data_IF_329785594972
#
_entry.id   IF_329785594972
#
_cell.length_a   1.000
_cell.length_b   1.000
_cell.length_c   1.000
_cell.angle_alpha   90.00
_cell.angle_beta   90.00
_cell.angle_gamma   90.00
#
_symmetry.space_group_name_H-M   'P 1'
#
loop_
_entity.id
_entity.type
_entity.pdbx_description
1 polymer ?
#
# COMPACT_ATOMS: atom_id res chain seq x y z
N UNK A 1 10.97 0.73 -0.50
CA UNK A 1 9.90 1.28 -0.99
C UNK A 1 9.16 0.17 -1.41
N UNK A 2 7.70 0.31 -1.10
CA UNK A 2 7.43 -1.06 -0.85
C UNK A 2 6.60 -0.85 -2.35
N UNK A 3 7.93 -1.96 -3.43
CA UNK A 3 7.64 -2.50 -4.51
C UNK A 3 6.95 -3.50 -4.44
N UNK A 4 4.97 -3.58 -4.55
CA UNK A 4 4.30 -4.52 -4.54
C UNK A 4 4.06 -4.87 -5.40
N UNK A 5 4.65 -5.12 -6.52
CA UNK A 5 3.82 -5.76 -7.95
C UNK A 5 3.29 -7.04 -7.86
N UNK A 6 2.86 -7.10 -8.75
CA UNK A 6 2.16 -8.29 -9.44
C UNK A 6 2.36 -9.61 -8.46
N UNK A 7 3.94 -9.78 -8.70
CA UNK A 7 4.61 -10.94 -8.13
C UNK A 7 4.62 -11.14 -7.05
N UNK A 8 4.84 -9.98 -6.05
CA UNK A 8 5.19 -9.92 -4.70
C UNK A 8 3.55 -10.07 -4.06
N UNK A 9 2.21 -9.77 -4.59
CA UNK A 9 1.09 -9.94 -4.45
C UNK A 9 0.85 -11.55 -4.67
N UNK A 10 1.43 -12.15 -5.72
CA UNK A 10 1.27 -13.57 -5.95
C UNK A 10 1.96 -14.06 -4.38
N UNK A 11 3.19 -13.87 -4.19
CA UNK A 11 3.94 -14.77 -2.87
C UNK A 11 3.42 -14.10 -1.55
N UNK A 12 2.81 -12.93 -1.64
CA UNK A 12 1.83 -12.63 0.18
C UNK A 12 0.62 -13.56 -0.20
N UNK A 13 -0.09 -13.95 -0.99
CA UNK A 13 -1.04 -14.71 -1.60
C UNK A 13 -0.51 -16.27 -1.32
N UNK A 14 0.10 -16.83 -1.84
CA UNK A 14 0.69 -18.13 -1.37
C UNK A 14 0.92 -18.31 0.29
N UNK A 15 1.64 -17.12 1.08
CA UNK A 15 1.98 -17.27 2.00
C UNK A 15 0.55 -17.10 2.88
N UNK A 16 -0.08 -16.52 2.82
CA UNK A 16 -1.40 -16.50 3.45
C UNK A 16 -2.03 -17.98 3.18
N UNK A 17 -2.04 -18.14 1.90
CA UNK A 17 -2.92 -19.62 1.97
C UNK A 17 -2.08 -20.59 3.03
N UNK A 18 -1.30 -20.89 2.67
CA UNK A 18 0.05 -21.84 3.50
C UNK A 18 -0.47 -21.78 5.24
N UNK A 19 -0.41 -20.30 5.51
CA UNK A 19 -0.27 -19.96 7.07
C UNK A 19 -2.17 -19.97 7.62
N UNK A 20 -3.26 -19.46 7.00
CA UNK A 20 -4.60 -19.33 7.21
C UNK A 20 -5.13 -21.60 7.28
N UNK A 21 -4.74 -21.17 5.30
CA UNK A 21 -5.26 -22.75 4.98
C UNK A 21 -6.02 -22.38 3.67
N UNK A 22 -5.55 -22.55 2.40
CA UNK A 22 -6.73 -22.78 1.45
C UNK A 22 -8.05 -22.78 0.96
N UNK A 23 -8.60 -23.45 2.57
CA UNK A 23 -10.55 -23.38 2.57
C UNK A 23 -10.91 -22.02 3.00
N UNK A 24 -9.85 -21.95 4.20
CA UNK A 24 -10.17 -20.83 5.43
C UNK A 24 -10.15 -19.67 4.67
N UNK A 25 -9.12 -19.04 3.90
CA UNK A 25 -8.81 -17.57 3.25
C UNK A 25 -10.31 -17.62 2.38
N UNK A 26 -10.36 -18.17 1.55
CA UNK A 26 -12.17 -18.07 0.87
C UNK A 26 -13.13 -17.28 1.56
N UNK A 27 -13.26 -18.39 2.66
CA UNK A 27 -14.80 -18.49 3.71
C UNK A 27 -14.51 -17.04 4.60
N UNK A 28 -13.01 -16.68 4.86
CA UNK A 28 -12.71 -15.67 6.05
C UNK A 28 -13.34 -14.31 4.76
N UNK A 29 -12.92 -14.44 3.34
CA UNK A 29 -12.84 -13.16 2.43
C UNK A 29 -14.50 -13.12 2.32
N UNK A 30 -15.02 -14.23 2.22
CA UNK A 30 -16.90 -13.99 2.29
C UNK A 30 -17.13 -13.30 3.41
N UNK A 31 -16.74 -14.03 4.28
CA UNK A 31 -17.24 -13.25 5.84
C UNK A 31 -17.20 -11.90 5.92
N UNK A 32 -16.04 -11.37 5.65
CA UNK A 32 -15.45 -10.05 5.87
C UNK A 32 -16.05 -9.17 5.05
N UNK A 33 -16.12 -9.51 3.69
CA UNK A 33 -16.78 -9.07 2.75
C UNK A 33 -18.33 -8.73 2.77
N UNK A 34 -19.04 -9.63 3.36
CA UNK A 34 -20.16 -9.44 4.05
C UNK A 34 -20.35 -8.48 5.13
N UNK A 35 -19.60 -8.72 6.18
CA UNK A 35 -19.82 -7.63 6.87
C UNK A 35 -19.51 -6.23 6.63
N UNK A 36 -18.63 -5.63 5.63
CA UNK A 36 -18.20 -4.81 4.81
C UNK A 36 -19.04 -4.48 3.96
N UNK A 37 -19.92 -5.11 3.39
CA UNK A 37 -20.91 -4.24 2.95
C UNK A 37 -22.22 -4.22 3.58
N UNK A 38 -22.54 -4.41 4.84
CA UNK A 38 -23.86 -4.17 5.64
C UNK A 38 -23.17 -3.13 6.41
N UNK A 39 -22.02 -3.01 6.49
CA UNK A 39 -21.33 -1.33 6.96
C UNK A 39 -21.33 -0.56 6.00
N UNK A 40 -21.22 -0.59 4.83
CA UNK A 40 -21.23 0.27 3.81
C UNK A 40 -22.81 0.45 3.55
N UNK A 41 -23.53 -0.67 3.56
CA UNK A 41 -24.92 -0.17 3.25
C UNK A 41 -25.61 0.99 4.34
N UNK A 42 -24.97 0.86 5.52
CA UNK A 42 -25.80 1.25 6.96
C UNK A 42 -24.93 2.47 6.54
N UNK A 43 -23.90 2.80 6.46
CA UNK A 43 -22.95 4.32 6.11
C UNK A 43 -24.00 5.49 5.25
N UNK A 44 -23.94 4.14 3.86
CA UNK A 44 -24.94 5.03 2.59
C UNK A 44 -26.51 5.14 3.59
N UNK A 45 -27.06 4.49 4.50
CA UNK A 45 -28.28 5.24 5.08
C UNK A 45 -27.73 6.03 6.10
N UNK A 46 -26.98 6.15 7.05
CA UNK A 46 -25.81 7.64 7.93
C UNK A 46 -25.93 8.45 6.91
N UNK A 47 -25.33 8.17 6.10
CA UNK A 47 -25.19 9.18 4.95
C UNK A 47 -26.28 10.23 4.54
N UNK A 48 -27.55 9.32 4.34
CA UNK A 48 -28.23 9.86 3.89
C UNK A 48 -29.36 10.77 4.60
N UNK A 49 -29.46 10.24 5.83
CA UNK A 49 -30.15 10.66 6.97
C UNK A 49 -29.39 11.94 7.80
N UNK A 50 -28.04 11.74 7.47
CA UNK A 50 -27.18 13.08 7.97
C UNK A 50 -27.35 13.70 7.17
N UNK A 51 -27.19 13.88 5.80
CA UNK A 51 -27.57 14.74 4.75
C UNK A 51 -29.12 15.30 4.68
N UNK A 52 -30.03 14.82 5.05
CA UNK A 52 -31.30 15.53 5.24
C UNK A 52 -31.06 16.12 6.61
N UNK A 53 -31.03 15.63 7.80
CA UNK A 53 -31.00 16.33 8.75
C UNK A 53 -30.09 17.46 8.79
N UNK A 54 -29.11 17.38 8.32
CA UNK A 54 -28.18 18.70 8.27
C UNK A 54 -28.58 19.53 6.89
N UNK A 55 -29.42 19.02 6.10
CA UNK A 55 -29.99 20.10 5.32
C UNK A 55 -30.91 21.04 5.63
N UNK A 56 -31.71 20.17 6.93
CA UNK A 56 -32.60 21.37 8.19
C UNK A 56 -31.89 22.06 8.88
N UNK A 57 -30.34 21.60 9.54
CA UNK A 57 -29.75 22.34 10.29
C UNK A 57 -28.75 22.72 10.02
N UNK A 58 -28.78 24.11 9.48
CA UNK A 58 -27.50 24.91 8.90
C UNK A 58 -26.19 24.38 8.86
N UNK A 59 -25.69 23.69 7.98
CA UNK A 59 -24.81 22.80 7.71
C UNK A 59 -23.22 23.55 7.56
N UNK A 60 -22.93 24.73 7.62
CA UNK A 60 -21.89 25.22 6.94
C UNK A 60 -20.68 25.35 8.26
N UNK A 61 -21.20 25.38 9.24
CA UNK A 61 -20.26 24.80 10.29
C UNK A 61 -19.63 23.44 9.90
N UNK A 62 -19.77 22.37 10.30
CA UNK A 62 -19.50 21.01 10.10
C UNK A 62 -18.71 20.98 8.79
N UNK A 63 -19.18 21.00 7.91
CA UNK A 63 -19.01 21.09 6.11
C UNK A 63 -17.66 22.17 6.47
N UNK A 64 -17.61 23.85 6.59
CA UNK A 64 -16.06 24.06 7.09
C UNK A 64 -15.43 23.55 8.05
N UNK A 65 -15.81 22.88 8.76
CA UNK A 65 -14.72 22.01 9.78
C UNK A 65 -14.08 20.38 9.31
N UNK A 66 -14.41 20.07 8.50
CA UNK A 66 -14.26 18.89 7.94
C UNK A 66 -12.86 19.68 6.56
N UNK A 67 -13.53 20.57 6.00
CA UNK A 67 -12.54 21.28 4.93
C UNK A 67 -11.13 21.91 5.58
N UNK A 68 -11.46 22.31 6.78
CA UNK A 68 -10.49 22.33 7.44
C UNK A 68 -9.37 21.49 7.72
N UNK A 69 -10.08 20.50 8.62
CA UNK A 69 -9.25 18.88 8.66
C UNK A 69 -8.58 18.20 7.67
N UNK A 70 -9.59 18.63 6.12
CA UNK A 70 -8.69 17.83 4.99
C UNK A 70 -7.62 19.01 4.24
N UNK A 71 -7.95 20.57 4.22
CA UNK A 71 -6.64 21.21 4.32
C UNK A 71 -5.68 21.54 5.06
N UNK A 72 -5.60 20.84 6.36
CA UNK A 72 -4.50 20.84 6.67
C UNK A 72 -4.36 19.08 6.76
N UNK A 73 -3.18 18.95 4.99
CA UNK A 73 -2.65 17.89 4.67
C UNK A 73 -1.65 17.07 4.73
N UNK A 74 -2.17 15.94 6.08
CA UNK A 74 -1.31 14.93 6.60
C UNK A 74 0.12 14.38 5.56
N UNK A 75 -1.18 14.29 3.90
CA UNK A 75 -0.19 13.56 2.98
C UNK A 75 0.74 13.92 2.56
N UNK A 76 0.66 15.68 2.79
CA UNK A 76 2.01 16.06 2.14
C UNK A 76 2.61 16.16 3.12
N UNK A 77 2.82 16.18 4.35
CA UNK A 77 3.47 16.23 5.31
C UNK A 77 4.30 14.77 5.39
N UNK A 78 3.84 13.61 5.21
CA UNK A 78 4.13 12.01 5.18
C UNK A 78 4.69 12.21 3.67
N UNK A 79 4.48 12.86 2.84
CA UNK A 79 4.89 12.73 1.43
C UNK A 79 6.48 13.60 1.31
N UNK A 80 6.57 14.76 1.91
CA UNK A 80 7.86 14.98 2.32
C UNK A 80 8.89 14.44 3.79
N UNK A 81 8.22 13.91 4.41
CA UNK A 81 9.05 12.85 5.20
C UNK A 81 9.81 11.56 4.29
N UNK A 82 9.18 11.22 3.57
CA UNK A 82 9.64 10.03 3.10
C UNK A 82 10.57 10.62 1.71
N UNK A 83 10.50 11.33 1.42
CA UNK A 83 11.51 12.07 0.35
C UNK A 83 13.23 11.69 0.76
N UNK A 84 13.13 11.84 1.82
CA UNK A 84 14.49 11.57 2.14
C UNK A 84 14.65 10.34 2.71
N UNK A 85 13.75 9.26 2.75
CA UNK A 85 14.26 7.60 3.12
C UNK A 85 13.96 7.42 1.81
N UNK A 86 13.11 7.99 0.54
CA UNK A 86 13.78 6.79 -0.93
C UNK A 86 15.11 7.87 -1.32
N UNK A 87 15.88 8.56 -1.19
CA UNK A 87 17.17 8.42 -1.59
C UNK A 87 18.05 7.91 -0.33
N UNK A 88 17.97 7.64 0.56
CA UNK A 88 18.68 6.67 1.18
C UNK A 88 18.05 5.44 0.99
N UNK A 89 16.81 5.10 0.46
CA UNK A 89 16.49 3.43 -0.30
C UNK A 89 17.37 2.91 -1.00
N UNK A 90 17.07 4.60 -2.29
CA UNK A 90 18.09 4.36 -3.90
C UNK A 90 19.96 3.98 -3.33
N UNK A 91 20.26 4.78 -2.31
CA UNK A 91 21.61 4.34 -1.55
C UNK A 91 22.06 2.90 -1.24
N UNK A 92 21.39 2.46 -0.42
CA UNK A 92 21.38 1.12 0.25
C UNK A 92 21.21 0.26 -1.21
N UNK A 93 20.38 0.29 -2.10
CA UNK A 93 19.36 -0.25 -3.52
C UNK A 93 21.27 -0.63 -4.28
N UNK A 94 21.90 0.68 -4.33
CA UNK A 94 23.27 0.75 -5.58
C UNK A 94 24.11 0.45 -4.44
N UNK A 95 24.56 0.35 -3.33
CA UNK A 95 25.50 -0.32 -2.19
C UNK A 95 25.24 -1.85 -2.78
N UNK A 96 23.97 -2.25 -2.53
CA UNK A 96 23.50 -3.55 -2.90
C UNK A 96 24.17 -4.44 -3.81
N UNK A 97 23.46 -3.97 -4.98
CA UNK A 97 23.84 -4.06 -6.53
C UNK A 97 25.32 -4.21 -6.74
N UNK A 98 26.35 -2.87 -6.08
CA UNK A 98 27.69 -3.00 -6.07
C UNK A 98 28.29 -4.65 -5.64
N UNK A 99 27.61 -4.85 -4.27
CA UNK A 99 28.44 -6.35 -3.77
C UNK A 99 28.07 -7.45 -4.11
N UNK A 100 26.12 -7.13 -4.87
CA UNK A 100 25.49 -8.30 -5.52
C UNK A 100 26.47 -9.12 -7.14
N UNK A 101 27.28 -7.36 -7.67
CA UNK A 101 27.81 -7.90 -8.35
C UNK A 101 29.17 -8.60 -8.27
N UNK A 102 29.51 -10.38 -8.99
CA UNK A 102 31.19 -10.46 -8.32
C UNK A 102 31.72 -9.79 -9.48
N UNK A 103 32.95 -9.24 -8.89
CA UNK A 103 34.46 -8.83 -9.43
C UNK A 103 34.92 -10.22 -10.43
N UNK A 104 34.77 -9.94 -11.58
CA UNK A 104 35.37 -10.97 -12.32
C UNK A 104 36.66 -11.33 -11.90
N UNK A 105 36.88 -12.49 -11.77
CA UNK A 105 38.35 -13.15 -11.35
C UNK A 105 38.47 -12.80 -12.82
N UNK A 106 40.00 -12.72 -12.95
CA UNK A 106 40.84 -12.22 -14.00
C UNK A 106 41.21 -14.02 -14.32
N UNK A 107 41.25 -14.45 -15.56
CA UNK A 107 42.19 -15.81 -16.06
C UNK A 107 40.49 -16.85 -16.44
N UNK A 108 40.95 -17.85 -17.27
CA UNK A 108 42.18 -18.10 -17.74
C UNK A 108 42.36 -18.56 -19.38
N UNK A 109 43.01 -18.50 -19.77
CA UNK A 109 43.44 -19.04 -21.21
C UNK A 109 42.55 -19.49 -22.48
N UNK A 110 42.71 -18.72 -23.81
CA UNK A 110 42.72 -19.22 -24.61
C UNK A 110 43.18 -18.13 -26.15
N UNK A 111 44.57 -18.12 -26.69
CA UNK A 111 44.46 -17.86 -27.80
C UNK A 111 45.68 -18.15 -28.44
N UNK A 112 45.88 -19.41 -29.04
CA UNK A 112 46.54 -19.72 -30.15
C UNK A 112 46.07 -20.23 -30.93
N UNK A 113 46.26 -19.42 -32.19
CA UNK A 113 45.89 -20.02 -33.16
C UNK A 113 47.52 -20.37 -34.07
N UNK A 114 46.97 -21.54 -34.57
CA UNK A 114 48.49 -22.42 -35.71
C UNK A 114 49.47 -22.69 -35.67
#
# INVERSE_FOLDING_TARGET
MFEVGWSELLVIAVVMIVVVGPKDLPNMLRTFGRTAAKLRAMAGDFQKQFNEALKEAELDDVKSSIDSLRSLNPMNEVRKQLNPFEQAAADVRAGVDTMMKPKPAADPAAAAPD
#
